data_IF_048325228967
#
_entry.id   IF_048325228967
#
_cell.length_a   1.000
_cell.length_b   1.000
_cell.length_c   1.000
_cell.angle_alpha   90.00
_cell.angle_beta   90.00
_cell.angle_gamma   90.00
#
_symmetry.space_group_name_H-M   'P 1'
#
loop_
_entity.id
_entity.type
_entity.pdbx_description
1 polymer ?
#
# COMPACT_ATOMS: atom_id res chain seq x y z
N UNK A 1 -4.38 -14.46 -4.46
CA UNK A 1 -2.91 -14.87 -4.17
C UNK A 1 -1.95 -15.14 -5.29
N UNK A 2 -2.24 -16.09 -6.14
CA UNK A 2 -1.15 -16.54 -6.72
C UNK A 2 -0.34 -15.43 -7.86
N UNK A 3 -1.34 -14.15 -7.82
CA UNK A 3 -0.47 -13.21 -8.57
C UNK A 3 0.16 -12.27 -7.95
N UNK A 4 -0.04 -12.26 -6.02
CA UNK A 4 1.32 -11.25 -5.69
C UNK A 4 2.56 -11.89 -6.05
N UNK A 5 2.59 -14.11 -5.66
CA UNK A 5 3.39 -14.52 -6.05
C UNK A 5 4.59 -14.12 -7.57
N UNK A 6 3.59 -13.97 -8.51
CA UNK A 6 3.92 -13.52 -9.68
C UNK A 6 4.34 -12.27 -10.13
N UNK A 7 4.04 -11.01 -9.11
CA UNK A 7 3.92 -9.92 -9.49
C UNK A 7 5.74 -9.59 -8.57
N UNK A 8 5.29 -10.21 -7.11
CA UNK A 8 6.55 -9.80 -6.18
C UNK A 8 7.84 -10.72 -6.36
N UNK A 9 7.46 -11.74 -6.14
CA UNK A 9 8.53 -12.94 -6.14
C UNK A 9 8.21 -13.48 -4.53
N UNK A 10 8.57 -14.80 -4.32
CA UNK A 10 8.47 -15.15 -3.09
C UNK A 10 9.33 -14.95 -1.47
N UNK A 11 10.70 -14.43 -1.96
CA UNK A 11 11.31 -13.78 -1.14
C UNK A 11 10.60 -12.16 -0.45
N UNK A 12 9.93 -11.67 -1.38
CA UNK A 12 9.61 -10.22 -0.86
C UNK A 12 7.90 -10.25 -0.39
N UNK A 13 7.03 -11.27 -0.83
CA UNK A 13 6.42 -11.80 -0.13
C UNK A 13 6.78 -12.72 1.60
N UNK A 14 7.52 -12.99 1.62
CA UNK A 14 7.81 -13.56 2.62
C UNK A 14 8.60 -12.36 3.70
N UNK A 15 9.22 -11.31 3.28
CA UNK A 15 9.78 -9.84 4.03
C UNK A 15 8.13 -9.01 4.13
N UNK A 16 7.43 -8.83 3.28
CA UNK A 16 5.82 -8.05 3.44
C UNK A 16 5.27 -8.66 5.07
N UNK A 17 5.30 -10.27 4.94
CA UNK A 17 4.29 -10.90 5.98
C UNK A 17 5.41 -10.88 7.22
N UNK A 18 6.97 -10.97 6.95
CA UNK A 18 7.25 -10.69 8.28
C UNK A 18 7.42 -9.43 8.55
N UNK A 19 6.96 -8.16 8.13
CA UNK A 19 6.79 -6.92 8.48
C UNK A 19 5.67 -6.82 9.29
N UNK A 20 4.71 -7.21 8.45
CA UNK A 20 2.81 -7.23 9.13
C UNK A 20 3.61 -7.98 10.12
N UNK A 21 3.39 -9.57 10.85
CA UNK A 21 4.15 -10.04 11.97
C UNK A 21 4.95 -9.10 13.42
N UNK A 22 5.48 -8.24 12.65
CA UNK A 22 6.48 -7.41 13.67
C UNK A 22 5.97 -6.21 13.98
N UNK A 23 4.31 -5.91 13.17
CA UNK A 23 4.04 -4.70 13.51
C UNK A 23 4.76 -3.72 12.71
N UNK A 24 5.57 -3.81 11.46
CA UNK A 24 6.29 -2.57 10.89
C UNK A 24 5.67 -1.61 9.72
N UNK A 25 5.90 -0.69 10.04
CA UNK A 25 5.59 0.59 8.90
C UNK A 25 5.79 0.16 7.67
N UNK A 26 4.44 -0.31 6.84
CA UNK A 26 4.92 -0.56 4.82
C UNK A 26 4.34 0.41 4.30
N UNK A 27 4.44 0.32 3.46
CA UNK A 27 4.31 1.42 2.16
C UNK A 27 4.25 0.49 0.82
N UNK A 28 3.38 -0.04 0.56
CA UNK A 28 3.27 -0.46 -0.87
C UNK A 28 3.25 0.68 -2.10
N UNK A 29 3.96 -0.07 -3.12
CA UNK A 29 3.99 1.78 -3.94
C UNK A 29 3.37 0.56 -5.23
N UNK A 30 2.65 1.84 -6.31
CA UNK A 30 2.02 0.91 -7.85
C UNK A 30 1.74 2.03 -8.66
N UNK A 31 1.65 1.85 -9.82
CA UNK A 31 1.27 2.48 -11.01
C UNK A 31 0.31 2.05 -11.09
N UNK A 32 -0.50 1.32 -10.30
CA UNK A 32 -1.97 0.31 -10.94
C UNK A 32 -2.57 -0.07 -9.39
N UNK A 33 -3.24 0.86 -9.42
CA UNK A 33 -4.59 0.65 -7.89
C UNK A 33 -4.75 -0.32 -7.71
N UNK A 34 -5.32 -1.30 -8.69
CA UNK A 34 -5.58 -2.48 -8.55
C UNK A 34 -4.51 -3.55 -7.60
N UNK A 35 -2.92 -3.62 -8.22
CA UNK A 35 -2.13 -3.96 -7.57
C UNK A 35 -2.50 -3.77 -6.34
N UNK A 36 -2.26 -2.60 -5.80
CA UNK A 36 -1.89 -2.21 -4.53
C UNK A 36 -3.24 -2.85 -3.63
N UNK A 37 -4.42 -2.70 -4.13
CA UNK A 37 -5.90 -3.62 -3.13
C UNK A 37 -5.05 -5.15 -3.05
N UNK A 38 -5.29 -5.59 -4.41
CA UNK A 38 -4.72 -7.44 -4.33
C UNK A 38 -3.20 -7.28 -3.72
N UNK A 39 -2.78 -6.88 -3.59
CA UNK A 39 -1.03 -7.46 -2.75
C UNK A 39 -1.18 -6.64 -1.05
N UNK A 40 -2.42 -5.69 -0.99
CA UNK A 40 -2.45 -5.86 1.02
C UNK A 40 -3.81 -6.38 1.26
N UNK A 41 -4.81 -6.74 0.74
CA UNK A 41 -5.85 -8.07 0.79
C UNK A 41 -5.30 -9.65 1.11
N UNK A 42 -3.86 -9.76 -0.07
CA UNK A 42 -3.59 -11.23 0.03
C UNK A 42 -2.54 -11.17 1.29
N UNK A 43 -1.81 -10.46 1.77
CA UNK A 43 -0.36 -10.35 2.39
C UNK A 43 -1.23 -9.98 3.63
N UNK A 44 -2.34 -9.32 3.97
CA UNK A 44 -3.23 -9.36 5.43
C UNK A 44 -3.96 -10.94 5.70
N UNK A 45 -4.35 -11.19 4.41
CA UNK A 45 -4.67 -12.52 4.65
C UNK A 45 -4.20 -13.67 5.06
N UNK A 46 -2.43 -13.66 4.63
CA UNK A 46 -1.83 -14.17 5.19
C UNK A 46 -1.46 -14.48 6.79
N UNK A 47 -2.14 -13.26 7.44
CA UNK A 47 -1.75 -13.07 8.78
C UNK A 47 -2.78 -14.42 10.01
N UNK A 48 -4.15 -14.56 9.05
CA UNK A 48 -4.50 -16.11 10.16
C UNK A 48 -4.47 -17.22 10.39
N UNK A 49 -4.53 -16.97 11.69
CA UNK A 49 -5.53 -16.56 12.53
C UNK A 49 -5.86 -15.17 13.22
N UNK A 50 -4.74 -14.61 12.99
CA UNK A 50 -4.57 -13.13 13.09
C UNK A 50 -4.88 -11.93 12.17
N UNK A 51 -5.31 -10.80 12.94
CA UNK A 51 -5.81 -9.83 12.31
C UNK A 51 -4.38 -8.69 12.43
N UNK A 52 -4.75 -7.78 11.78
CA UNK A 52 -4.13 -6.39 11.30
C UNK A 52 -4.48 -5.26 12.26
N UNK A 53 -4.24 -5.86 13.52
CA UNK A 53 -5.04 -4.30 14.75
C UNK A 53 -4.75 -2.82 14.07
N UNK A 54 -3.68 -2.56 12.88
CA UNK A 54 -3.43 -1.06 13.29
C UNK A 54 -4.07 -0.23 11.69
N UNK A 55 -3.29 0.80 11.66
CA UNK A 55 -4.20 1.84 10.14
C UNK A 55 -3.64 0.37 8.65
N UNK A 56 -4.71 0.41 8.12
CA UNK A 56 -5.15 -0.15 7.07
C UNK A 56 -5.51 0.60 5.74
N UNK A 57 -4.97 1.37 4.85
CA UNK A 57 -5.44 2.23 3.39
C UNK A 57 -4.79 1.69 2.53
N UNK A 58 -5.00 0.92 1.89
CA UNK A 58 -4.45 -0.22 0.81
C UNK A 58 -3.95 1.12 -0.53
N UNK A 59 -4.98 2.35 -0.54
CA UNK A 59 -5.11 3.07 -1.88
C UNK A 59 -5.00 4.70 -1.02
N UNK A 60 -3.76 5.00 -0.47
CA UNK A 60 -4.09 6.14 0.20
C UNK A 60 -4.13 7.77 -0.46
N UNK A 61 -5.11 8.55 -0.20
CA UNK A 61 -5.24 9.69 -1.01
C UNK A 61 -4.24 10.22 -0.84
N UNK A 62 -4.02 11.48 -1.89
CA UNK A 62 -3.05 12.66 -1.77
C UNK A 62 -3.08 13.30 -0.06
N UNK A 63 -4.30 13.55 -0.01
CA UNK A 63 -4.39 14.58 1.06
C UNK A 63 -4.22 13.44 2.50
N UNK A 64 -4.11 12.90 2.33
CA UNK A 64 -3.59 11.91 3.86
C UNK A 64 -2.35 11.75 3.94
N UNK A 65 -1.49 12.04 2.99
CA UNK A 65 -0.12 11.87 3.04
C UNK A 65 0.92 12.34 3.93
N UNK A 66 0.40 13.19 5.05
CA UNK A 66 0.53 13.78 6.15
C UNK A 66 0.72 12.79 6.94
N UNK A 67 0.09 11.63 7.25
CA UNK A 67 -0.26 10.07 7.77
C UNK A 67 1.13 9.41 7.80
N UNK A 68 1.78 9.07 6.66
CA UNK A 68 2.90 8.70 6.28
C UNK A 68 4.29 8.88 7.22
N UNK A 69 4.18 10.13 8.28
CA UNK A 69 5.25 10.63 8.95
C UNK A 69 4.78 9.79 10.94
N UNK A 70 3.26 9.35 10.96
CA UNK A 70 3.23 9.18 12.24
C UNK A 70 3.89 7.67 12.65
N UNK A 71 4.18 7.74 13.80
CA UNK A 71 5.30 6.80 14.67
C UNK A 71 4.51 5.44 14.95
N UNK A 72 3.38 5.14 14.35
CA UNK A 72 2.87 3.90 14.42
C UNK A 72 2.58 2.94 13.35
N UNK A 73 2.24 1.79 13.52
CA UNK A 73 2.55 0.33 12.08
C UNK A 73 1.26 1.19 11.43
N UNK A 74 1.22 0.45 10.20
CA UNK A 74 0.70 0.98 9.14
C UNK A 74 0.76 -0.13 8.14
N UNK A 75 0.09 -0.40 7.09
CA UNK A 75 -0.15 -1.19 5.88
C UNK A 75 -1.08 -0.05 4.94
N UNK A 76 -0.26 0.93 4.26
CA UNK A 76 -0.74 1.54 3.14
C UNK A 76 0.07 1.39 1.97
N UNK A 77 -1.28 2.12 0.92
CA UNK A 77 -0.47 1.81 -0.57
C UNK A 77 -0.64 3.41 -1.05
N UNK A 78 0.58 3.74 -1.80
CA UNK A 78 0.60 4.86 -2.32
C UNK A 78 0.77 4.76 -4.06
N UNK A 79 -0.30 5.08 -4.78
CA UNK A 79 -0.58 5.24 -5.91
C UNK A 79 0.23 6.57 -6.89
N UNK A 80 1.03 5.98 -7.81
CA UNK A 80 1.61 6.92 -8.37
C UNK A 80 0.69 8.10 -9.95
N UNK A 81 -0.30 8.74 -9.73
CA UNK A 81 -1.16 9.34 -10.39
C UNK A 81 0.15 10.06 -11.01
N UNK A 82 0.10 10.36 -12.40
CA UNK A 82 0.40 11.34 -13.24
C UNK A 82 -0.20 12.17 -13.50
N UNK A 83 -0.17 13.12 -12.20
CA UNK A 83 -1.14 14.45 -12.52
C UNK A 83 -0.67 15.33 -13.71
N UNK A 84 -1.97 15.47 -14.35
CA UNK A 84 -1.69 16.67 -15.54
C UNK A 84 -2.29 17.58 -14.96
N UNK A 85 -0.97 18.24 -14.21
CA UNK A 85 -1.50 19.75 -13.52
C UNK A 85 -1.99 20.58 -15.23
N UNK A 86 -3.13 20.59 -15.38
CA UNK A 86 -3.69 21.93 -15.86
C UNK A 86 -3.96 23.05 -15.07
N UNK A 87 -3.02 24.15 -15.45
CA UNK A 87 -3.20 24.93 -14.62
C UNK A 87 -4.60 25.85 -15.37
N UNK A 88 -5.44 26.64 -14.88
CA UNK A 88 -6.66 26.72 -15.11
C UNK A 88 -6.32 28.79 -14.91
N UNK A 89 -5.31 28.96 -15.71
CA UNK A 89 -5.11 30.56 -15.63
C UNK A 89 -4.33 30.75 -17.01
N UNK A 90 -4.83 30.68 -18.16
CA UNK A 90 -5.20 30.97 -19.62
C UNK A 90 -6.41 31.18 -20.35
N UNK A 91 -7.63 31.65 -19.91
CA UNK A 91 -8.57 31.88 -21.27
C UNK A 91 -8.28 33.15 -21.56
N UNK A 92 -8.36 33.46 -22.90
CA UNK A 92 -7.75 34.53 -23.64
C UNK A 92 -8.54 35.73 -23.40
#
# INVERSE_FOLDING_TARGET
MRMVFVWLGVDIVVQLFTCLLLECQVLLRSSDPHRLMVVAECVTSLLFPFTWPHVYVPILPASLHHFLDAPVPFLMGKYNLIRLYFHPSRQP
#
